data_IF_642758164860
#
_entry.id   IF_642758164860
#
_cell.length_a   1.000
_cell.length_b   1.000
_cell.length_c   1.000
_cell.angle_alpha   90.00
_cell.angle_beta   90.00
_cell.angle_gamma   90.00
#
_symmetry.space_group_name_H-M   'P 1'
#
loop_
_entity.id
_entity.type
_entity.pdbx_description
1 polymer ?
#
# COMPACT_ATOMS: atom_id res chain seq x y z
N UNK A 1 41.05 22.15 -13.71
CA UNK A 1 40.30 22.29 -12.85
C UNK A 1 38.84 23.23 -13.64
N UNK A 2 37.85 22.10 -13.80
CA UNK A 2 36.44 22.73 -14.49
C UNK A 2 35.65 22.80 -13.30
N UNK A 3 35.21 23.70 -13.17
CA UNK A 3 34.21 24.41 -12.33
C UNK A 3 32.45 23.94 -12.56
N UNK A 4 32.10 23.00 -10.97
CA UNK A 4 30.81 22.90 -11.16
C UNK A 4 30.02 23.14 -12.11
N UNK A 5 29.39 21.91 -13.15
CA UNK A 5 28.35 21.73 -13.95
C UNK A 5 27.07 20.95 -13.03
N UNK A 6 26.70 21.35 -11.72
CA UNK A 6 26.26 20.22 -10.47
C UNK A 6 24.86 21.57 -9.41
N UNK A 7 25.05 22.58 -9.77
CA UNK A 7 24.66 23.23 -9.13
C UNK A 7 22.64 23.54 -9.32
N UNK A 8 22.95 23.52 -10.75
CA UNK A 8 21.85 23.50 -11.52
C UNK A 8 20.70 22.97 -11.41
N UNK A 9 21.10 21.29 -11.68
CA UNK A 9 20.59 20.40 -11.84
C UNK A 9 20.15 20.40 -10.29
N UNK A 10 20.90 20.35 -9.23
CA UNK A 10 20.02 20.38 -7.79
C UNK A 10 19.31 21.55 -7.18
N UNK A 11 19.21 22.34 -7.43
CA UNK A 11 17.91 23.79 -7.87
C UNK A 11 17.14 23.16 -8.64
N UNK A 12 16.82 22.51 -9.63
CA UNK A 12 15.61 22.29 -10.61
C UNK A 12 15.17 21.28 -9.71
N UNK A 13 16.05 19.81 -9.11
CA UNK A 13 15.54 18.74 -8.48
C UNK A 13 14.80 19.21 -7.07
N UNK A 14 15.25 20.53 -6.10
CA UNK A 14 15.00 20.60 -5.10
C UNK A 14 13.77 21.44 -5.30
N UNK A 15 13.38 22.20 -6.51
CA UNK A 15 11.70 23.23 -6.75
C UNK A 15 10.89 21.85 -7.07
N UNK A 16 11.67 20.23 -8.16
CA UNK A 16 10.14 19.12 -8.58
C UNK A 16 9.77 18.78 -6.82
N UNK A 17 10.72 18.39 -6.20
CA UNK A 17 10.45 18.26 -5.18
C UNK A 17 9.67 18.61 -3.99
N UNK A 18 9.86 20.33 -4.41
CA UNK A 18 8.86 21.31 -3.39
C UNK A 18 7.35 20.90 -4.15
N UNK A 19 7.33 20.92 -5.37
CA UNK A 19 6.10 20.31 -5.76
C UNK A 19 5.20 19.85 -6.07
N UNK A 20 6.54 18.39 -5.47
CA UNK A 20 5.90 17.30 -5.27
C UNK A 20 4.24 17.22 -4.73
N UNK A 21 3.20 16.21 -5.28
CA UNK A 21 2.18 15.60 -4.84
C UNK A 21 2.52 14.30 -4.17
N UNK A 22 1.39 13.76 -3.06
CA UNK A 22 1.26 12.89 -3.02
C UNK A 22 0.96 11.28 -3.68
N UNK A 23 0.18 11.86 -5.02
CA UNK A 23 -0.13 10.99 -5.89
C UNK A 23 1.52 10.64 -6.75
N UNK A 24 2.57 11.28 -6.35
CA UNK A 24 3.68 11.53 -7.53
C UNK A 24 4.79 10.76 -6.20
N UNK A 25 4.75 10.56 -5.24
CA UNK A 25 5.40 10.30 -3.76
C UNK A 25 6.17 8.51 -4.06
N UNK A 26 5.29 8.06 -5.14
CA UNK A 26 5.94 6.78 -5.40
C UNK A 26 5.33 5.69 -6.41
N UNK A 27 6.41 5.44 -7.76
CA UNK A 27 6.25 5.31 -8.77
C UNK A 27 5.97 3.71 -8.62
N UNK A 28 5.26 3.20 -9.67
CA UNK A 28 4.53 1.78 -9.76
C UNK A 28 3.27 1.76 -10.82
N UNK A 29 2.89 0.35 -11.17
CA UNK A 29 1.57 0.14 -11.52
C UNK A 29 0.71 0.38 -11.15
N UNK A 30 -0.81 1.25 -10.87
CA UNK A 30 -1.94 1.50 -10.47
C UNK A 30 -2.72 0.13 -10.74
N UNK A 31 -2.58 -0.33 -9.65
CA UNK A 31 -3.88 -1.70 -9.39
C UNK A 31 -5.31 -1.60 -8.95
N UNK A 32 -5.39 -0.48 -8.45
CA UNK A 32 -6.56 -0.15 -7.40
C UNK A 32 -6.58 1.50 -7.38
N UNK A 33 -7.43 2.06 -7.06
CA UNK A 33 -7.00 3.68 -6.75
C UNK A 33 -9.10 4.16 -6.37
N UNK A 34 -9.52 4.29 -5.26
CA UNK A 34 -10.59 4.75 -4.64
C UNK A 34 -10.42 6.02 -3.72
N UNK A 35 -11.13 7.17 -3.64
CA UNK A 35 -11.02 8.25 -3.01
C UNK A 35 -9.95 8.93 -2.50
N UNK A 36 -8.74 8.96 -3.40
CA UNK A 36 -7.87 9.69 -3.12
C UNK A 36 -6.87 8.51 -2.30
N UNK A 37 -6.76 7.30 -2.75
CA UNK A 37 -5.97 6.50 -2.57
C UNK A 37 -5.87 5.66 -3.61
N UNK A 38 -4.50 5.47 -3.59
CA UNK A 38 -3.37 4.18 -4.79
C UNK A 38 -3.27 3.48 -3.84
N UNK A 39 -3.01 1.80 -4.64
CA UNK A 39 -2.19 0.91 -4.39
C UNK A 39 -1.65 0.66 -5.88
N UNK A 40 0.09 0.77 -5.88
CA UNK A 40 0.48 0.57 -6.98
C UNK A 40 0.94 -1.07 -6.44
N UNK A 41 1.20 -1.57 -7.45
CA UNK A 41 2.20 -2.98 -7.62
C UNK A 41 3.83 -2.58 -8.07
N UNK A 42 4.35 -3.12 -7.87
CA UNK A 42 6.25 -2.77 -7.85
C UNK A 42 6.47 -4.06 -7.76
N UNK A 43 8.25 -4.37 -7.88
CA UNK A 43 9.26 -5.20 -7.52
C UNK A 43 10.03 -3.95 -6.65
N UNK A 44 10.26 -5.20 -5.24
CA UNK A 44 11.26 -4.96 -4.06
C UNK A 44 12.87 -4.78 -4.90
N UNK A 45 13.82 -4.12 -4.01
CA UNK A 45 15.25 -4.47 -4.53
C UNK A 45 15.51 -5.75 -5.04
N UNK A 46 14.89 -6.89 -4.37
CA UNK A 46 14.58 -8.46 -4.19
C UNK A 46 14.10 -9.11 -5.09
N UNK A 47 13.45 -8.42 -6.26
CA UNK A 47 12.80 -9.09 -7.21
C UNK A 47 11.37 -9.60 -6.91
N UNK A 48 10.83 -9.09 -4.98
CA UNK A 48 9.56 -9.83 -4.88
C UNK A 48 8.35 -8.79 -5.18
N UNK A 49 7.13 -9.11 -6.00
CA UNK A 49 6.19 -8.08 -6.08
C UNK A 49 5.25 -7.75 -4.85
N UNK A 50 5.39 -6.64 -4.91
CA UNK A 50 4.87 -5.86 -3.46
C UNK A 50 3.56 -5.04 -3.61
N UNK A 51 2.72 -4.70 -3.02
CA UNK A 51 1.70 -3.98 -3.01
C UNK A 51 1.68 -2.73 -2.50
N UNK A 52 2.05 -1.19 -2.68
CA UNK A 52 2.24 0.29 -2.09
C UNK A 52 0.61 0.69 -1.65
N UNK A 53 0.08 0.73 -0.98
CA UNK A 53 -0.81 2.05 -0.55
C UNK A 53 -0.66 3.09 -0.06
N UNK A 54 -0.69 3.95 -1.43
CA UNK A 54 -0.25 5.60 -0.91
C UNK A 54 -1.48 6.59 -0.24
N UNK A 55 -1.76 7.19 0.39
CA UNK A 55 -2.30 8.12 0.90
C UNK A 55 -1.44 9.26 1.63
N UNK A 56 -2.54 10.69 1.29
CA UNK A 56 -1.68 11.95 1.81
C UNK A 56 -2.00 11.59 3.44
N UNK A 57 -1.15 12.50 3.85
CA UNK A 57 -0.25 12.57 5.61
C UNK A 57 -1.88 12.26 6.38
N UNK A 58 -2.22 11.35 7.42
CA UNK A 58 -3.58 11.32 8.33
C UNK A 58 -4.31 10.32 7.37
N UNK A 59 -4.34 10.21 5.77
CA UNK A 59 -4.98 9.19 5.42
C UNK A 59 -5.04 7.43 5.93
N UNK A 60 -3.77 7.38 6.02
CA UNK A 60 -3.57 5.96 7.00
C UNK A 60 -3.09 6.18 8.41
N UNK A 61 -3.27 5.05 9.05
CA UNK A 61 -2.68 5.29 10.35
C UNK A 61 -1.45 3.88 10.25
N UNK A 62 -0.70 3.97 11.62
CA UNK A 62 -0.08 2.97 11.72
C UNK A 62 -0.38 1.85 12.08
N UNK A 63 -1.77 1.86 13.12
CA UNK A 63 -2.15 0.77 13.80
C UNK A 63 -3.10 0.06 12.15
N UNK A 64 -3.44 0.99 11.21
CA UNK A 64 -3.99 0.01 9.88
C UNK A 64 -2.58 -1.20 9.64
N UNK A 65 -1.46 -0.62 9.26
CA UNK A 65 -0.38 -1.36 9.12
C UNK A 65 0.27 -2.56 9.90
N UNK A 66 0.12 -2.70 11.28
CA UNK A 66 -0.23 -3.01 12.87
C UNK A 66 -0.98 -4.32 13.27
N UNK A 67 -2.32 -3.76 12.46
CA UNK A 67 -3.57 -4.92 13.14
C UNK A 67 -3.36 -5.64 11.12
N UNK A 68 -2.86 -5.03 10.29
CA UNK A 68 -2.85 -6.16 9.15
C UNK A 68 -1.55 -7.22 9.15
N UNK A 69 -0.66 -7.14 9.87
CA UNK A 69 0.70 -7.32 9.98
C UNK A 69 0.24 -8.67 11.01
N UNK A 70 -0.40 -7.82 11.95
CA UNK A 70 -0.72 -8.95 13.19
C UNK A 70 -2.16 -10.26 13.35
N UNK A 71 -2.59 -9.83 12.10
CA UNK A 71 -3.54 -10.29 11.50
C UNK A 71 -3.01 -11.68 10.61
N UNK A 72 -1.96 -11.15 9.66
CA UNK A 72 -1.57 -12.11 8.77
C UNK A 72 -0.30 -13.13 9.41
N UNK A 73 -0.07 -13.09 10.56
CA UNK A 73 1.29 -13.47 11.44
C UNK A 73 0.32 -14.47 12.35
N UNK A 74 -1.03 -14.57 12.81
CA UNK A 74 -1.95 -14.87 13.54
C UNK A 74 -2.88 -16.18 13.23
N UNK A 75 -2.51 -16.13 11.89
CA UNK A 75 -3.56 -17.00 11.09
C UNK A 75 -4.51 -16.83 10.24
N UNK A 76 -4.93 -15.25 10.45
CA UNK A 76 -5.75 -14.82 9.44
C UNK A 76 -5.46 -14.79 7.96
N UNK A 77 -6.15 -14.83 6.88
CA UNK A 77 -5.48 -14.82 5.93
C UNK A 77 -5.48 -12.93 5.45
N UNK A 78 -4.47 -12.16 5.66
CA UNK A 78 -4.51 -11.24 5.19
C UNK A 78 -2.42 -11.20 4.86
N UNK A 79 -2.72 -10.07 4.33
CA UNK A 79 -1.27 -9.62 3.33
C UNK A 79 -0.48 -9.28 4.41
N UNK A 80 0.92 -9.59 4.54
CA UNK A 80 1.72 -9.52 5.45
C UNK A 80 2.52 -7.82 4.78
N UNK A 81 2.61 -7.08 6.24
CA UNK A 81 3.02 -5.86 6.10
C UNK A 81 4.36 -6.23 5.89
N UNK A 82 5.34 -5.38 5.30
CA UNK A 82 6.96 -4.86 5.11
C UNK A 82 7.77 -3.90 5.64
N UNK A 83 6.53 -2.94 5.73
CA UNK A 83 6.09 -2.03 6.65
C UNK A 83 5.54 -0.10 6.11
N UNK A 84 5.72 0.42 7.36
CA UNK A 84 4.61 2.00 6.88
C UNK A 84 6.13 3.28 6.91
N UNK A 85 5.75 3.65 6.33
CA UNK A 85 6.31 4.65 5.61
C UNK A 85 5.77 6.26 5.57
N UNK A 86 6.88 7.12 6.19
CA UNK A 86 5.87 8.78 5.72
C UNK A 86 7.06 9.24 5.07
N UNK A 87 6.92 9.18 3.85
CA UNK A 87 7.18 9.99 2.62
C UNK A 87 7.68 11.54 2.45
N UNK A 88 8.76 11.78 2.72
CA UNK A 88 9.02 13.64 2.97
C UNK A 88 10.02 13.65 1.54
N UNK A 89 9.65 15.16 1.34
CA UNK A 89 10.40 15.80 0.43
C UNK A 89 11.83 16.49 1.56
N UNK A 90 12.21 17.68 0.79
CA UNK A 90 12.96 18.48 1.18
C UNK A 90 12.59 19.00 2.53
N UNK A 91 11.44 18.77 2.86
CA UNK A 91 10.87 19.57 4.40
C UNK A 91 10.67 18.40 5.54
N UNK A 92 11.70 18.53 6.09
CA UNK A 92 11.75 17.47 7.24
C UNK A 92 10.67 17.66 7.87
N UNK A 93 10.18 16.59 8.92
CA UNK A 93 8.52 16.89 9.47
C UNK A 93 7.55 17.54 8.79
N UNK A 94 7.42 17.09 7.39
CA UNK A 94 6.47 17.31 6.97
C UNK A 94 6.20 16.49 5.31
N UNK A 95 5.55 15.33 5.69
CA UNK A 95 5.17 14.05 4.75
C UNK A 95 4.02 14.76 3.73
N UNK A 96 4.67 14.23 2.64
CA UNK A 96 3.65 14.30 1.21
C UNK A 96 2.53 13.40 0.79
N UNK A 97 3.15 11.96 1.75
CA UNK A 97 2.22 10.88 1.47
C UNK A 97 2.75 10.25 2.80
N UNK A 98 1.73 9.38 2.90
CA UNK A 98 2.10 8.06 3.84
C UNK A 98 1.76 6.89 3.37
N UNK A 99 2.91 5.92 3.44
CA UNK A 99 2.59 4.44 1.98
C UNK A 99 2.37 3.17 3.28
N UNK A 100 1.56 2.07 3.28
CA UNK A 100 2.36 0.83 3.33
C UNK A 100 2.37 -0.71 2.48
N UNK A 101 3.47 -0.85 2.88
CA UNK A 101 4.04 -1.38 2.16
C UNK A 101 3.53 -2.78 2.35
N UNK A 102 2.97 -3.58 1.49
CA UNK A 102 2.67 -5.34 1.84
C UNK A 102 2.95 -6.22 0.49
N UNK A 103 2.82 -7.57 1.03
CA UNK A 103 2.79 -8.62 0.15
C UNK A 103 1.22 -7.69 -1.15
N UNK A 104 1.89 -8.32 -2.38
CA UNK A 104 0.97 -8.48 -3.37
C UNK A 104 -0.21 -9.93 -3.41
N UNK A 105 -1.39 -10.22 -2.94
CA UNK A 105 -1.87 -10.92 -2.86
C UNK A 105 -2.62 -11.20 -3.84
N UNK A 106 -2.19 -12.24 -4.96
CA UNK A 106 -3.04 -12.66 -6.17
C UNK A 106 -4.69 -12.93 -5.92
N UNK A 107 -5.57 -12.45 -6.70
CA UNK A 107 -6.67 -12.74 -6.64
C UNK A 107 -7.72 -11.28 -7.53
N UNK A 108 -9.00 -11.77 -7.45
CA UNK A 108 -9.96 -10.55 -7.73
C UNK A 108 -10.86 -10.32 -6.40
N UNK A 109 -11.52 -8.90 -7.10
CA UNK A 109 -12.45 -8.58 -5.74
C UNK A 109 -13.74 -9.24 -5.95
N UNK A 110 -13.76 -9.40 -4.80
CA UNK A 110 -15.24 -10.57 -5.01
C UNK A 110 -16.78 -9.67 -5.51
N UNK A 111 -16.26 -8.36 -5.49
CA UNK A 111 -17.56 -7.56 -6.24
C UNK A 111 -17.66 -7.94 -7.65
N UNK A 112 -16.62 -8.01 -7.89
CA UNK A 112 -16.55 -8.18 -10.14
C UNK A 112 -17.19 -9.58 -10.49
N UNK A 113 -16.71 -10.71 -9.24
CA UNK A 113 -16.92 -12.05 -9.36
C UNK A 113 -18.15 -12.49 -9.04
N UNK A 114 -18.97 -11.83 -8.07
CA UNK A 114 -19.92 -12.45 -7.22
C UNK A 114 -21.18 -12.89 -7.76
N UNK A 115 -21.88 -11.75 -8.56
CA UNK A 115 -22.97 -12.53 -9.48
C UNK A 115 -22.61 -13.81 -10.34
N UNK A 116 -21.78 -13.91 -10.91
CA UNK A 116 -21.49 -15.19 -12.00
C UNK A 116 -21.36 -16.26 -11.15
N UNK A 117 -20.65 -16.17 -9.77
CA UNK A 117 -20.35 -17.49 -8.94
C UNK A 117 -22.19 -18.59 -8.68
N UNK A 118 -21.40 -19.77 -8.54
CA UNK A 118 -22.97 -20.67 -8.65
C UNK A 118 -23.43 -20.39 -6.99
N UNK A 119 -24.85 -21.03 -6.74
CA UNK A 119 -24.86 -21.07 -5.48
C UNK A 119 -23.91 -21.92 -4.47
N UNK A 120 -23.10 -23.13 -4.94
CA UNK A 120 -22.43 -23.51 -4.26
C UNK A 120 -20.89 -22.71 -4.23
N UNK A 121 -20.67 -21.96 -4.81
CA UNK A 121 -19.58 -21.23 -4.77
C UNK A 121 -19.74 -20.18 -3.71
N UNK A 122 -21.01 -19.25 -4.19
CA UNK A 122 -21.25 -18.33 -3.15
C UNK A 122 -21.37 -19.33 -1.72
N UNK A 123 -21.72 -19.95 -1.81
CA UNK A 123 -22.24 -20.70 -0.57
C UNK A 123 -20.78 -20.88 0.35
N UNK A 124 -19.75 -21.66 -0.55
CA UNK A 124 -18.40 -22.09 -0.23
C UNK A 124 -17.44 -20.27 0.81
N UNK A 125 -17.36 -19.26 -0.16
CA UNK A 125 -17.00 -17.90 -0.02
C UNK A 125 -17.16 -17.70 1.45
N UNK A 126 -18.78 -17.53 1.41
CA UNK A 126 -19.36 -17.50 2.79
C UNK A 126 -19.05 -17.90 4.23
N UNK A 127 -18.85 -19.39 4.04
CA UNK A 127 -18.00 -20.28 5.10
C UNK A 127 -16.72 -19.53 5.12
N UNK A 128 -15.99 -19.29 4.44
CA UNK A 128 -14.42 -18.99 4.12
C UNK A 128 -14.27 -17.73 5.12
N UNK A 129 -15.21 -16.66 4.61
CA UNK A 129 -15.42 -15.25 5.34
C UNK A 129 -16.18 -15.99 7.15
N UNK A 130 -16.47 -16.27 7.30
CA UNK A 130 -16.96 -16.74 8.66
C UNK A 130 -15.92 -17.28 9.47
N UNK A 131 -14.82 -18.12 8.53
CA UNK A 131 -13.99 -18.93 9.32
C UNK A 131 -13.03 -17.24 9.95
N UNK A 132 -12.65 -16.72 8.49
CA UNK A 132 -11.95 -16.04 8.73
C UNK A 132 -12.28 -14.30 9.92
N UNK A 133 -13.61 -14.03 9.80
CA UNK A 133 -14.15 -13.51 11.09
C UNK A 133 -13.98 -14.25 12.45
N UNK A 134 -13.93 -15.41 12.84
CA UNK A 134 -13.95 -16.44 13.90
C UNK A 134 -12.13 -16.09 14.40
N UNK A 135 -11.57 -16.33 13.41
CA UNK A 135 -9.91 -16.10 13.94
C UNK A 135 -9.91 -14.61 14.18
N UNK A 136 -10.42 -13.97 13.48
CA UNK A 136 -10.03 -12.53 14.20
C UNK A 136 -10.71 -12.37 15.45
N UNK A 137 -11.76 -12.43 15.71
CA UNK A 137 -12.64 -12.25 17.15
C UNK A 137 -11.40 -13.16 18.36
N UNK A 138 -10.75 -14.15 18.01
CA UNK A 138 -10.41 -15.10 18.46
C UNK A 138 -8.70 -14.55 19.09
N UNK A 139 -8.21 -13.10 18.71
CA UNK A 139 -7.45 -12.21 18.96
C UNK A 139 -7.72 -11.85 20.28
N UNK A 140 -7.13 -12.22 21.37
CA UNK A 140 -7.86 -11.77 23.12
C UNK A 140 -6.38 -10.63 23.03
#
# INVERSE_FOLDING_TARGET
MPKSTDDGGLVVLRDRLDRMRYLQAVDGKEIYNFFGGIVLEKHNSAGVLIAVKVRPPGGIQRSEADMMHHAATNGVRAPKVFGFYEIVTTKPGRPIAVAIVSERVPGVPLADVWLDLSKAEKSSVKEQLRTEITRIRSFR
#
